data_IF_698882637429
#
_entry.id   IF_698882637429
#
_cell.length_a   1.000
_cell.length_b   1.000
_cell.length_c   1.000
_cell.angle_alpha   90.00
_cell.angle_beta   90.00
_cell.angle_gamma   90.00
#
_symmetry.space_group_name_H-M   'P 1'
#
loop_
_entity.id
_entity.type
_entity.pdbx_description
1 polymer ?
#
# COMPACT_ATOMS: atom_id res chain seq x y z
N UNK A 1 24.28 7.69 13.69
CA UNK A 1 25.22 7.96 12.45
C UNK A 1 25.33 6.54 11.17
N UNK A 2 26.27 5.32 11.60
CA UNK A 2 26.78 4.39 10.40
C UNK A 2 24.64 3.71 10.64
N UNK A 3 24.11 3.74 11.73
CA UNK A 3 22.43 3.23 11.74
C UNK A 3 21.90 3.80 10.93
N UNK A 4 21.33 5.30 11.22
CA UNK A 4 21.14 6.18 10.23
C UNK A 4 21.03 6.13 8.85
N UNK A 5 22.12 6.22 8.11
CA UNK A 5 22.16 6.18 7.19
C UNK A 5 21.96 4.73 6.19
N UNK A 6 22.27 3.58 6.66
CA UNK A 6 21.41 2.16 6.39
C UNK A 6 20.05 2.70 6.39
N UNK A 7 19.21 2.98 7.98
CA UNK A 7 18.04 3.19 7.69
C UNK A 7 17.31 4.22 6.57
N UNK A 8 17.94 5.16 6.26
CA UNK A 8 17.50 6.02 5.60
C UNK A 8 17.53 5.20 4.08
N UNK A 9 18.54 4.51 3.81
CA UNK A 9 18.74 3.92 2.50
C UNK A 9 17.56 2.88 2.21
N UNK A 10 17.24 2.47 3.23
CA UNK A 10 16.17 1.12 2.83
C UNK A 10 14.80 1.80 3.06
N UNK A 11 14.21 3.11 3.52
CA UNK A 11 13.45 3.59 3.45
C UNK A 11 13.36 4.64 2.14
N UNK A 12 14.28 4.63 1.61
CA UNK A 12 14.25 5.42 0.48
C UNK A 12 14.25 4.61 -1.00
N UNK A 13 15.28 2.91 -1.19
CA UNK A 13 14.83 1.81 -1.93
C UNK A 13 13.25 1.00 -1.86
N UNK A 14 12.87 1.31 -0.64
CA UNK A 14 11.34 1.02 -0.31
C UNK A 14 10.38 1.98 -1.09
N UNK A 15 10.68 3.13 -0.96
CA UNK A 15 9.86 4.07 -1.58
C UNK A 15 10.09 4.33 -3.00
N UNK A 16 10.64 3.92 -3.76
CA UNK A 16 11.33 4.13 -4.99
C UNK A 16 10.54 2.95 -5.57
N UNK A 17 11.06 1.59 -5.42
CA UNK A 17 9.89 -0.29 -5.47
C UNK A 17 8.88 0.45 -5.41
N UNK A 18 8.17 0.75 -4.33
CA UNK A 18 6.95 1.61 -4.41
C UNK A 18 6.30 2.11 -5.36
N UNK A 19 6.64 3.10 -5.84
CA UNK A 19 6.65 4.44 -6.93
C UNK A 19 6.97 3.35 -8.38
N UNK A 20 7.74 2.58 -8.32
CA UNK A 20 7.92 2.11 -9.92
C UNK A 20 6.57 1.14 -9.90
N UNK A 21 6.08 0.56 -8.72
CA UNK A 21 4.96 -0.66 -9.05
C UNK A 21 3.86 0.12 -9.39
N UNK A 22 3.93 1.19 -8.27
CA UNK A 22 2.42 2.10 -8.78
C UNK A 22 2.35 2.86 -10.33
N UNK A 23 3.84 3.37 -10.89
CA UNK A 23 3.97 3.51 -12.21
C UNK A 23 3.62 2.53 -13.57
N UNK A 24 4.05 0.98 -12.97
CA UNK A 24 3.78 0.10 -13.78
C UNK A 24 2.32 -0.35 -14.18
N UNK A 25 1.28 -0.09 -12.66
CA UNK A 25 0.16 -0.51 -12.80
C UNK A 25 -0.50 0.54 -13.56
N UNK A 26 -0.18 1.98 -13.02
CA UNK A 26 -0.77 2.93 -14.24
C UNK A 26 -0.62 2.71 -15.82
N UNK A 27 0.75 2.03 -15.77
CA UNK A 27 0.87 2.70 -17.13
C UNK A 27 0.72 1.25 -18.37
N UNK A 28 1.19 -0.30 -17.45
CA UNK A 28 0.66 -1.35 -18.01
C UNK A 28 1.44 -1.80 -19.22
N UNK A 29 2.65 -1.48 -18.89
CA UNK A 29 3.80 -0.97 -20.20
C UNK A 29 4.08 -3.01 -21.02
N UNK A 30 3.45 -3.98 -19.90
CA UNK A 30 3.46 -5.34 -20.45
C UNK A 30 1.72 -6.23 -20.45
N UNK A 31 0.85 -5.70 -20.38
CA UNK A 31 -0.17 -5.47 -20.36
C UNK A 31 -0.65 -7.01 -19.47
N UNK A 32 -0.47 -6.93 -17.94
CA UNK A 32 -0.15 -7.76 -17.00
C UNK A 32 -1.81 -8.01 -16.39
N UNK A 33 -2.86 -7.66 -17.20
CA UNK A 33 -4.12 -7.89 -16.88
C UNK A 33 -4.61 -6.90 -15.36
N UNK A 34 -5.85 -6.83 -14.99
CA UNK A 34 -6.58 -5.72 -14.43
C UNK A 34 -6.31 -6.14 -13.04
N UNK A 35 -5.86 -7.57 -12.49
CA UNK A 35 -5.75 -8.27 -11.29
C UNK A 35 -4.25 -7.99 -10.68
N UNK A 36 -3.34 -7.88 -11.62
CA UNK A 36 -1.86 -7.97 -11.62
C UNK A 36 -1.60 -6.11 -11.16
N UNK A 37 -2.22 -5.64 -12.17
CA UNK A 37 -2.14 -3.82 -11.73
C UNK A 37 -2.57 -3.54 -10.31
N UNK A 38 -3.62 -3.73 -10.36
CA UNK A 38 -4.02 -3.78 -8.92
C UNK A 38 -3.36 -4.38 -7.24
N UNK A 39 -2.63 -5.04 -7.59
CA UNK A 39 -1.68 -6.03 -6.92
C UNK A 39 -0.71 -5.00 -6.30
N UNK A 40 -0.25 -4.86 -7.67
CA UNK A 40 1.14 -3.92 -8.28
C UNK A 40 0.90 -2.42 -7.04
N UNK A 41 -0.19 -2.19 -7.68
CA UNK A 41 -0.75 -0.72 -7.12
C UNK A 41 -1.13 -0.70 -5.62
N UNK A 42 -1.77 -1.84 -5.19
CA UNK A 42 -1.81 -1.56 -3.53
C UNK A 42 -0.52 -2.09 -2.90
N UNK A 43 0.31 -2.82 -3.19
CA UNK A 43 1.59 -3.08 -2.45
C UNK A 43 2.17 -1.79 -2.54
N UNK A 44 2.60 -0.96 -4.29
CA UNK A 44 3.31 -0.41 -4.23
C UNK A 44 2.77 1.00 -3.01
N UNK A 45 1.72 1.27 -3.17
CA UNK A 45 0.90 2.10 -2.39
C UNK A 45 1.45 2.09 -1.00
N UNK A 46 0.64 0.89 -0.28
CA UNK A 46 1.48 0.53 1.34
C UNK A 46 3.22 0.70 1.49
N UNK A 47 4.27 0.65 0.67
CA UNK A 47 5.11 0.73 0.34
C UNK A 47 5.73 2.30 0.62
N UNK A 48 4.78 3.00 0.50
CA UNK A 48 5.25 4.47 0.31
C UNK A 48 4.36 5.27 1.86
N UNK A 49 5.39 6.08 2.15
CA UNK A 49 5.22 7.16 2.62
C UNK A 49 3.87 7.96 3.10
N UNK A 50 3.05 8.15 3.93
CA UNK A 50 1.63 8.89 3.97
C UNK A 50 1.90 10.60 3.10
N UNK A 51 3.04 11.06 2.87
CA UNK A 51 2.90 12.42 2.23
C UNK A 51 3.04 11.96 0.89
N UNK A 52 4.00 11.09 0.15
CA UNK A 52 3.41 10.10 -1.26
C UNK A 52 2.19 9.91 -1.76
N UNK A 53 1.42 8.66 -0.65
CA UNK A 53 0.57 8.33 -0.59
C UNK A 53 -0.20 9.73 -0.80
N UNK A 54 -0.68 10.44 -0.54
CA UNK A 54 -1.72 11.61 -0.24
C UNK A 54 -1.19 12.23 -1.95
N UNK A 55 -0.61 12.15 -2.50
CA UNK A 55 0.06 12.69 -3.64
C UNK A 55 -0.55 12.05 -4.69
N UNK A 56 -0.47 10.64 -4.90
CA UNK A 56 -0.84 9.53 -5.83
C UNK A 56 -2.39 9.45 -5.42
N UNK A 57 -2.93 9.46 -4.52
CA UNK A 57 -4.02 9.33 -4.36
C UNK A 57 -5.05 10.73 -5.03
N UNK A 58 -4.90 11.95 -4.70
CA UNK A 58 -4.90 13.03 -5.76
C UNK A 58 -4.87 13.45 -7.24
N UNK A 59 -3.60 12.89 -7.16
CA UNK A 59 -3.42 12.32 -8.51
C UNK A 59 -4.26 11.67 -9.25
N UNK A 60 -4.59 10.36 -8.92
CA UNK A 60 -5.25 9.33 -9.22
C UNK A 60 -7.17 9.46 -8.80
N UNK A 61 -7.51 10.69 -8.13
CA UNK A 61 -9.07 10.51 -7.96
C UNK A 61 -9.46 11.29 -8.95
N UNK A 62 -8.78 13.12 -9.18
CA UNK A 62 -8.43 13.65 -9.69
C UNK A 62 -8.64 13.57 -11.29
N UNK A 63 -7.53 12.51 -12.18
CA UNK A 63 -7.62 11.67 -13.22
C UNK A 63 -8.27 10.82 -13.68
N UNK A 64 -8.76 10.28 -12.51
CA UNK A 64 -9.76 8.60 -12.86
C UNK A 64 -8.73 7.39 -13.23
N UNK A 65 -7.25 7.76 -12.96
CA UNK A 65 -6.62 6.87 -13.71
C UNK A 65 -6.72 5.23 -13.54
N UNK A 66 -6.34 4.72 -12.74
CA UNK A 66 -6.76 3.46 -12.04
C UNK A 66 -8.31 2.86 -11.88
N UNK A 67 -9.54 3.98 -11.32
CA UNK A 67 -10.39 4.07 -11.10
C UNK A 67 -10.73 3.92 -9.81
N UNK A 68 -9.58 3.44 -9.00
CA UNK A 68 -9.20 3.13 -7.20
C UNK A 68 -9.69 3.82 -6.43
N UNK A 69 -9.67 4.95 -7.01
CA UNK A 69 -9.59 6.27 -6.11
C UNK A 69 -10.66 6.42 -4.62
N UNK A 70 -11.66 5.05 -4.38
CA UNK A 70 -12.30 5.48 -3.58
C UNK A 70 -11.69 4.01 -2.33
N UNK A 71 -10.97 3.48 -2.73
CA UNK A 71 -10.26 2.32 -2.17
C UNK A 71 -8.36 3.20 -1.85
N UNK A 72 -8.23 3.84 -2.63
CA UNK A 72 -7.06 4.74 -1.57
C UNK A 72 -6.98 5.54 -1.08
N UNK A 73 -8.32 6.30 -1.15
CA UNK A 73 -9.22 7.64 -0.03
C UNK A 73 -8.77 6.54 1.32
N UNK A 74 -9.78 5.09 0.80
CA UNK A 74 -9.82 4.28 2.49
C UNK A 74 -8.61 4.30 3.27
N UNK A 75 -7.21 3.76 2.33
CA UNK A 75 -5.80 3.40 2.70
C UNK A 75 -5.30 4.72 2.77
N UNK A 76 -5.60 5.87 2.51
CA UNK A 76 -4.97 7.01 3.15
C UNK A 76 -5.65 7.30 4.87
N UNK A 77 -6.88 7.40 5.06
CA UNK A 77 -7.79 7.52 5.65
C UNK A 77 -7.19 6.74 7.33
N UNK A 78 -6.99 5.19 6.52
CA UNK A 78 -6.36 4.35 7.32
C UNK A 78 -5.43 4.83 7.96
N UNK A 79 -4.02 5.08 7.18
CA UNK A 79 -3.09 5.52 7.79
C UNK A 79 -3.00 6.74 8.53
N UNK A 80 -3.57 7.48 8.29
CA UNK A 80 -4.12 8.59 9.24
C UNK A 80 -4.72 8.83 10.63
N UNK A 81 -5.55 7.60 10.27
CA UNK A 81 -6.37 6.97 11.89
C UNK A 81 -5.23 6.46 12.56
N UNK A 82 -4.60 5.63 12.22
CA UNK A 82 -3.10 4.82 12.75
C UNK A 82 -2.10 5.67 13.01
N UNK A 83 -1.70 6.62 12.29
CA UNK A 83 -0.36 8.09 12.85
C UNK A 83 -1.29 8.69 14.12
N UNK A 84 -2.36 8.99 13.96
CA UNK A 84 -3.30 9.74 14.77
C UNK A 84 -3.33 9.44 15.74
N UNK A 85 -3.91 8.29 16.11
CA UNK A 85 -4.55 7.29 17.26
C UNK A 85 -3.87 6.60 17.94
N UNK A 86 -2.17 6.58 17.52
CA UNK A 86 -1.32 5.24 18.30
C UNK A 86 -1.89 4.26 18.71
N UNK A 87 -2.96 3.65 17.82
CA UNK A 87 -3.33 2.21 18.16
C UNK A 87 -2.69 1.20 18.52
N UNK A 88 -2.99 0.30 19.30
CA UNK A 88 -2.00 -0.97 20.05
C UNK A 88 -1.25 -1.59 18.76
N UNK A 89 0.30 -2.14 18.86
CA UNK A 89 0.40 -3.22 18.09
C UNK A 89 -0.44 -4.10 17.55
N UNK A 90 -1.11 -4.95 18.08
CA UNK A 90 -2.20 -5.91 17.76
C UNK A 90 -3.29 -5.54 17.02
N UNK A 91 -3.49 -4.54 17.17
CA UNK A 91 -4.73 -3.94 16.57
C UNK A 91 -4.28 -3.19 15.12
N UNK A 92 -3.08 -2.53 15.54
CA UNK A 92 -2.46 -2.81 13.57
C UNK A 92 -2.01 -3.58 12.57
N UNK A 93 -1.50 -4.93 13.20
CA UNK A 93 -0.84 -5.91 12.65
C UNK A 93 -2.26 -6.61 12.27
N UNK A 94 -3.75 -6.22 12.81
CA UNK A 94 -4.82 -7.38 12.25
C UNK A 94 -5.85 -6.41 11.73
N UNK A 95 -5.81 -5.37 12.20
CA UNK A 95 -6.89 -4.44 11.41
C UNK A 95 -6.75 -4.17 10.05
N UNK A 96 -5.26 -3.31 10.05
CA UNK A 96 -4.64 -3.15 8.53
C UNK A 96 -4.40 -4.26 7.90
N UNK A 97 -4.00 -5.24 8.10
CA UNK A 97 -4.12 -6.06 6.58
C UNK A 97 -5.58 -6.61 6.48
N UNK A 98 -6.64 -6.84 7.66
CA UNK A 98 -8.12 -6.94 7.26
C UNK A 98 -8.50 -5.87 6.18
N UNK A 99 -8.38 -4.57 6.39
CA UNK A 99 -8.72 -3.77 5.72
C UNK A 99 -7.93 -4.11 4.29
N UNK A 100 -7.21 -4.61 4.18
CA UNK A 100 -6.62 -4.14 2.67
C UNK A 100 -7.13 -6.07 2.06
N UNK A 101 -7.77 -6.73 3.05
CA UNK A 101 -7.94 -7.74 2.33
C UNK A 101 -9.27 -7.46 1.80
N UNK A 102 -10.27 -7.20 3.00
CA UNK A 102 -11.51 -6.89 2.25
C UNK A 102 -11.67 -5.84 1.38
N UNK A 103 -10.71 -4.86 0.98
CA UNK A 103 -10.55 -4.01 -0.05
C UNK A 103 -10.30 -4.82 -1.03
N UNK A 104 -9.46 -6.11 -1.47
CA UNK A 104 -9.55 -6.70 -2.49
C UNK A 104 -10.50 -7.78 -2.65
N UNK A 105 -11.15 -8.26 -1.77
CA UNK A 105 -11.95 -9.63 -1.82
C UNK A 105 -13.44 -9.03 -2.74
N UNK A 106 -13.85 -7.61 -2.03
CA UNK A 106 -15.02 -6.99 -2.43
C UNK A 106 -15.02 -6.16 -4.08
N UNK A 107 -14.05 -6.21 -4.51
CA UNK A 107 -13.65 -5.72 -5.73
C UNK A 107 -13.84 -6.67 -6.58
N UNK A 108 -13.86 -8.10 -5.96
CA UNK A 108 -13.75 -9.41 -6.55
C UNK A 108 -12.96 -10.16 -7.66
N UNK A 109 -11.76 -9.55 -6.98
CA UNK A 109 -10.30 -9.47 -7.23
C UNK A 109 -10.04 -11.59 -6.99
N UNK A 110 -11.29 -11.90 -6.22
CA UNK A 110 -11.06 -13.46 -5.80
C UNK A 110 -10.26 -13.73 -4.58
N UNK A 111 -10.49 -14.51 -3.35
CA UNK A 111 -9.85 -15.06 -2.00
C UNK A 111 -8.77 -14.70 -2.40
N UNK A 112 -8.02 -15.62 -3.38
CA UNK A 112 -6.80 -16.16 -3.28
C UNK A 112 -5.72 -14.84 -3.36
N UNK A 113 -6.06 -14.05 -3.95
CA UNK A 113 -5.37 -12.26 -4.25
C UNK A 113 -5.15 -11.38 -3.15
N UNK A 114 -6.86 -11.52 -2.74
CA UNK A 114 -6.67 -10.97 -0.98
C UNK A 114 -6.08 -11.45 0.11
N UNK A 115 -5.80 -12.55 0.09
CA UNK A 115 -4.96 -13.71 0.74
C UNK A 115 -3.76 -13.33 1.17
N UNK A 116 -2.85 -13.48 -0.32
CA UNK A 116 -1.83 -13.19 -0.73
C UNK A 116 -1.16 -11.46 -0.10
N UNK A 117 -2.17 -11.01 -0.87
CA UNK A 117 -1.62 -8.92 -0.32
C UNK A 117 -1.69 -8.73 0.99
N UNK A 118 -2.84 -9.54 1.64
CA UNK A 118 -3.08 -9.17 3.43
C UNK A 118 -1.69 -10.25 4.02
N UNK A 119 -1.13 -10.94 3.34
CA UNK A 119 0.00 -11.96 4.04
C UNK A 119 1.22 -10.49 3.60
N UNK A 120 0.88 -10.03 2.89
CA UNK A 120 1.95 -9.49 2.26
C UNK A 120 2.22 -8.22 3.61
N UNK A 121 1.09 -7.80 3.91
CA UNK A 121 0.93 -6.41 4.33
C UNK A 121 1.32 -6.64 5.53
N UNK A 122 0.85 -7.64 6.47
CA UNK A 122 1.22 -8.39 7.56
C UNK A 122 2.24 -8.33 7.62
N UNK A 123 3.79 -9.16 6.78
CA UNK A 123 4.92 -9.20 6.63
C UNK A 123 5.51 -7.52 7.12
N UNK A 124 4.94 -6.93 6.10
CA UNK A 124 5.71 -5.50 5.91
C UNK A 124 5.37 -4.68 7.21
N UNK A 125 4.02 -4.94 7.74
CA UNK A 125 3.45 -3.87 9.05
C UNK A 125 4.39 -4.51 10.42
N UNK A 126 4.71 -5.92 10.09
CA UNK A 126 5.27 -6.65 11.04
C UNK A 126 7.35 -6.38 11.49
N UNK A 127 7.46 -6.33 10.05
CA UNK A 127 9.10 -5.86 9.99
C UNK A 127 9.52 -4.26 10.33
N UNK A 128 7.99 -3.42 10.11
CA UNK A 128 8.06 -1.84 10.71
C UNK A 128 8.36 -1.51 11.47
N UNK A 129 7.73 -2.17 12.50
CA UNK A 129 7.73 -2.36 14.08
C UNK A 129 8.94 -2.68 14.79
N UNK A 130 9.16 -3.66 14.44
CA UNK A 130 10.63 -4.53 15.26
C UNK A 130 11.69 -3.92 14.95
N UNK A 131 12.04 -3.05 14.44
CA UNK A 131 13.31 -2.34 14.23
C UNK A 131 12.91 -0.72 15.08
#
# INVERSE_FOLDING_TARGET
>A
MLIEIKMFKFSLLRQVIGLSLILFSWLDPFYWGEEFQIVSFILGFDMMTLFPKIIIFGIDYFWNISGYGLFLLLQVIEDLIFDFFTLGRIIELIVKPGIVFLIIFLNGFGFWLASIATVIDFIFNYQKKKI
#
